data_IF_826690828320
#
_entry.id   IF_826690828320
#
_cell.length_a   1.000
_cell.length_b   1.000
_cell.length_c   1.000
_cell.angle_alpha   90.00
_cell.angle_beta   90.00
_cell.angle_gamma   90.00
#
_symmetry.space_group_name_H-M   'P 1'
#
loop_
_entity.id
_entity.type
_entity.pdbx_description
1 polymer ?
#
# COMPACT_ATOMS: atom_id res chain seq x y z
N UNK A 1 -24.72 43.49 -2.78
CA UNK A 1 -22.98 43.61 -2.48
C UNK A 1 -23.20 42.08 -1.75
N UNK A 2 -24.05 42.34 -0.79
CA UNK A 2 -23.81 40.69 -0.08
C UNK A 2 -23.63 39.49 -0.46
N UNK A 3 -24.44 39.29 -1.57
CA UNK A 3 -24.48 37.85 -2.43
C UNK A 3 -23.04 37.73 -3.50
N UNK A 4 -22.76 38.72 -3.69
CA UNK A 4 -21.41 38.60 -4.12
C UNK A 4 -20.47 38.12 -3.68
N UNK A 5 -20.53 38.96 -2.30
CA UNK A 5 -19.67 38.18 -1.29
C UNK A 5 -19.65 36.97 -1.08
N UNK A 6 -20.83 36.25 -0.46
CA UNK A 6 -21.05 34.93 -0.33
C UNK A 6 -20.23 34.29 -1.61
N UNK A 7 -20.72 34.19 -2.87
CA UNK A 7 -20.53 33.26 -4.17
C UNK A 7 -18.87 33.70 -3.93
N UNK A 8 -18.04 34.53 -3.67
CA UNK A 8 -16.87 34.61 -3.72
C UNK A 8 -16.21 33.72 -2.74
N UNK A 9 -16.84 33.91 -1.60
CA UNK A 9 -15.91 33.13 -0.37
C UNK A 9 -16.03 31.36 -0.90
N UNK A 10 -17.48 30.82 -1.07
CA UNK A 10 -18.15 29.92 -1.56
C UNK A 10 -17.50 29.04 -2.57
N UNK A 11 -16.63 30.22 -3.82
CA UNK A 11 -15.87 29.66 -4.54
C UNK A 11 -14.38 29.45 -4.34
N UNK A 12 -14.14 30.56 -3.39
CA UNK A 12 -12.85 29.88 -2.47
C UNK A 12 -12.09 28.88 -1.82
N UNK A 13 -13.84 28.78 -1.04
CA UNK A 13 -13.84 27.86 -0.09
C UNK A 13 -13.39 26.33 -1.21
N UNK A 14 -14.30 26.47 -2.28
CA UNK A 14 -14.50 25.26 -3.47
C UNK A 14 -12.91 25.07 -3.83
N UNK A 15 -12.51 26.28 -4.36
CA UNK A 15 -11.61 25.92 -4.97
C UNK A 15 -10.10 25.45 -3.76
N UNK A 16 -10.07 25.76 -2.50
CA UNK A 16 -9.07 25.25 -1.66
C UNK A 16 -9.26 24.25 -1.71
N UNK A 17 -10.87 23.55 -1.54
CA UNK A 17 -10.80 22.03 -1.05
C UNK A 17 -10.03 20.87 -2.25
N UNK A 18 -10.33 21.52 -3.56
CA UNK A 18 -9.80 21.11 -4.76
C UNK A 18 -8.32 21.14 -4.92
N UNK A 19 -7.90 22.17 -4.13
CA UNK A 19 -6.47 22.29 -4.18
C UNK A 19 -5.70 21.49 -3.11
N UNK A 20 -6.68 21.60 -2.17
CA UNK A 20 -6.07 20.35 -1.21
C UNK A 20 -6.15 18.84 -1.73
N UNK A 21 -6.79 18.41 -2.61
CA UNK A 21 -7.22 17.02 -2.91
C UNK A 21 -5.98 17.12 -4.23
N UNK A 22 -5.65 17.98 -5.09
CA UNK A 22 -5.34 18.26 -6.58
C UNK A 22 -3.64 18.08 -6.19
N UNK A 23 -3.00 19.19 -5.43
CA UNK A 23 -1.35 19.27 -4.93
C UNK A 23 -0.93 18.12 -4.82
N UNK A 24 0.00 17.68 -5.88
CA UNK A 24 0.91 16.55 -5.57
C UNK A 24 1.64 17.04 -4.20
N UNK A 25 1.61 15.57 -2.75
CA UNK A 25 2.29 16.31 -1.48
C UNK A 25 3.77 15.93 -1.54
N UNK A 26 4.65 16.35 -1.04
CA UNK A 26 5.84 16.26 -0.87
C UNK A 26 5.97 14.83 -0.98
N UNK A 27 6.81 14.13 -1.29
CA UNK A 27 7.55 12.90 -1.31
C UNK A 27 8.39 12.74 0.50
N UNK A 28 7.80 11.42 0.81
CA UNK A 28 8.16 10.93 2.33
C UNK A 28 8.56 9.42 2.66
N UNK A 29 9.40 9.18 2.66
CA UNK A 29 9.48 7.76 3.63
C UNK A 29 7.94 7.05 4.04
N UNK A 30 8.19 6.05 3.86
CA UNK A 30 6.39 5.38 4.57
C UNK A 30 6.57 5.27 5.93
N UNK A 31 7.73 5.11 6.22
CA UNK A 31 7.82 4.82 7.93
C UNK A 31 8.03 6.32 8.34
N UNK A 32 7.80 7.50 7.73
CA UNK A 32 7.53 8.38 9.02
C UNK A 32 6.18 8.53 8.57
N UNK A 33 5.43 8.60 8.04
CA UNK A 33 3.71 8.69 7.92
C UNK A 33 3.14 7.38 8.26
N UNK A 34 3.68 5.88 8.27
CA UNK A 34 3.16 4.84 9.51
C UNK A 34 4.25 3.86 9.84
N UNK A 35 4.46 4.42 11.18
CA UNK A 35 5.66 4.18 11.81
C UNK A 35 5.58 2.41 12.48
N UNK A 36 6.51 1.94 12.13
CA UNK A 36 6.30 0.57 12.37
C UNK A 36 7.19 0.55 14.19
N UNK A 37 6.58 0.06 15.53
CA UNK A 37 7.49 0.25 16.53
C UNK A 37 8.51 -0.65 16.41
N UNK A 38 9.74 -1.23 17.20
CA UNK A 38 10.70 -1.99 16.98
C UNK A 38 9.89 -3.17 17.72
N UNK A 39 8.91 -3.41 18.47
CA UNK A 39 8.38 -4.24 19.28
C UNK A 39 6.91 -5.08 18.61
N UNK A 40 6.82 -4.22 17.30
CA UNK A 40 5.71 -5.04 16.75
C UNK A 40 6.21 -5.99 15.83
N UNK A 41 5.35 -6.93 15.76
CA UNK A 41 5.11 -8.25 15.11
C UNK A 41 5.00 -7.64 13.31
N UNK A 42 5.81 -7.95 12.76
CA UNK A 42 5.75 -7.87 11.16
C UNK A 42 5.62 -8.66 10.39
N UNK A 43 4.61 -9.48 9.69
CA UNK A 43 4.23 -10.28 9.24
C UNK A 43 4.06 -9.76 7.19
N UNK A 44 4.77 -10.62 6.38
CA UNK A 44 5.10 -10.42 5.53
C UNK A 44 4.16 -12.02 4.19
N UNK A 45 3.30 -10.98 3.38
CA UNK A 45 2.49 -12.56 2.35
C UNK A 45 3.03 -11.65 0.92
N UNK A 46 3.31 -12.75 -0.22
CA UNK A 46 3.39 -12.04 -1.29
C UNK A 46 2.44 -12.96 -2.56
N UNK A 47 1.07 -13.05 -3.36
CA UNK A 47 0.73 -13.87 -4.05
C UNK A 47 1.41 -13.40 -5.92
N UNK A 48 1.40 -13.84 -6.44
CA UNK A 48 2.10 -14.19 -7.90
C UNK A 48 1.37 -15.26 -8.31
N UNK A 49 0.52 -14.31 -9.35
CA UNK A 49 -0.19 -15.71 -10.43
C UNK A 49 0.58 -15.33 -11.59
N UNK A 50 0.49 -16.41 -12.56
CA UNK A 50 0.94 -16.24 -14.10
C UNK A 50 -0.49 -16.28 -14.73
N UNK A 51 -0.31 -16.01 -16.00
CA UNK A 51 -1.49 -16.12 -16.95
C UNK A 51 -0.68 -17.11 -18.06
N UNK A 52 -0.71 -18.32 -17.84
CA UNK A 52 -0.08 -19.10 -19.26
C UNK A 52 -1.13 -19.29 -19.79
N UNK A 53 -0.53 -19.44 -21.62
CA UNK A 53 -1.04 -20.16 -22.34
C UNK A 53 -1.07 -21.73 -22.60
N UNK A 54 -2.61 -21.97 -22.78
CA UNK A 54 -3.47 -23.32 -22.89
C UNK A 54 -3.74 -23.28 -24.34
N UNK A 55 -3.71 -24.67 -24.86
CA UNK A 55 -4.19 -24.96 -26.16
C UNK A 55 -5.51 -24.47 -25.96
N UNK A 56 -6.47 -24.46 -25.02
CA UNK A 56 -7.78 -24.19 -25.01
C UNK A 56 -8.12 -22.34 -25.10
N UNK A 57 -7.09 -21.79 -24.44
CA UNK A 57 -7.12 -20.35 -23.98
C UNK A 57 -5.89 -20.29 -23.20
N UNK A 58 -6.49 -18.64 -22.21
CA UNK A 58 -5.42 -18.12 -20.92
C UNK A 58 -5.77 -19.28 -20.12
N UNK A 59 -5.03 -20.45 -18.85
CA UNK A 59 -5.14 -20.90 -18.06
C UNK A 59 -4.51 -19.78 -16.67
N UNK A 60 -5.14 -19.26 -15.81
CA UNK A 60 -4.44 -18.58 -14.76
C UNK A 60 -3.59 -20.12 -13.79
N UNK A 61 -2.22 -19.99 -13.27
CA UNK A 61 -1.55 -20.89 -12.63
C UNK A 61 -1.23 -19.93 -11.57
N UNK A 62 -1.79 -20.72 -10.17
CA UNK A 62 -0.85 -20.10 -9.02
C UNK A 62 0.68 -20.76 -8.98
N UNK A 63 1.40 -19.81 -9.38
CA UNK A 63 2.80 -20.00 -9.01
C UNK A 63 2.98 -19.32 -7.62
N UNK A 64 2.39 -19.49 -6.53
CA UNK A 64 2.47 -19.59 -4.86
C UNK A 64 2.04 -18.20 -4.31
N UNK A 65 2.18 -18.44 -3.02
CA UNK A 65 2.06 -17.89 -1.82
C UNK A 65 3.45 -17.34 -1.22
N UNK A 66 3.66 -16.85 -0.74
CA UNK A 66 5.46 -16.99 -0.21
C UNK A 66 5.35 -16.07 1.33
N UNK A 67 5.23 -16.71 2.67
CA UNK A 67 4.61 -16.16 3.79
C UNK A 67 5.37 -16.06 4.95
N UNK A 68 5.89 -14.69 5.27
CA UNK A 68 6.77 -14.87 6.50
C UNK A 68 6.11 -14.38 7.79
N UNK A 69 6.56 -14.85 8.98
CA UNK A 69 6.05 -14.61 9.89
C UNK A 69 7.32 -13.78 11.24
N UNK A 70 7.04 -12.29 10.84
CA UNK A 70 8.56 -11.51 11.65
C UNK A 70 7.81 -11.28 12.81
N UNK A 71 8.19 -12.11 14.24
CA UNK A 71 8.50 -11.94 15.62
C UNK A 71 9.31 -10.45 15.85
N UNK A 72 9.15 -10.02 16.52
CA UNK A 72 9.74 -8.32 16.82
C UNK A 72 11.28 -8.50 16.91
N UNK A 73 11.87 -9.13 17.44
CA UNK A 73 13.76 -9.61 17.45
C UNK A 73 13.82 -10.33 16.20
N UNK A 74 13.01 -10.62 15.40
CA UNK A 74 13.88 -11.50 14.35
C UNK A 74 14.53 -10.63 13.42
N UNK A 75 15.18 -11.25 12.23
CA UNK A 75 15.91 -10.68 11.24
C UNK A 75 14.93 -10.47 10.38
N UNK A 76 13.68 -11.32 9.84
CA UNK A 76 12.61 -11.10 9.17
C UNK A 76 11.69 -9.74 9.47
N UNK A 77 11.41 -9.72 10.75
CA UNK A 77 10.64 -8.56 10.85
C UNK A 77 11.38 -7.24 10.74
N UNK A 78 13.03 -7.38 10.94
CA UNK A 78 13.63 -5.93 10.95
C UNK A 78 13.89 -5.64 9.47
N UNK A 79 14.14 -6.68 8.36
CA UNK A 79 14.12 -6.56 7.06
C UNK A 79 12.76 -5.93 6.29
N UNK A 80 11.86 -6.72 7.14
CA UNK A 80 10.61 -5.94 6.29
C UNK A 80 10.13 -4.68 7.07
N UNK A 81 10.67 -4.16 7.85
CA UNK A 81 10.37 -3.03 8.43
C UNK A 81 11.21 -1.81 7.93
N UNK A 82 12.52 -2.39 7.67
CA UNK A 82 13.84 -1.21 6.71
C UNK A 82 12.65 -1.34 5.60
N UNK A 83 12.52 -2.17 4.77
CA UNK A 83 12.35 -2.29 3.76
C UNK A 83 11.02 -1.76 2.95
N UNK A 84 9.64 -1.72 4.04
CA UNK A 84 8.84 -1.14 4.19
C UNK A 84 8.80 0.54 4.04
N UNK A 85 10.05 0.88 5.37
CA UNK A 85 9.50 2.13 5.79
C UNK A 85 10.69 3.41 5.13
N UNK A 86 11.55 2.50 3.88
CA UNK A 86 12.08 3.18 2.87
C UNK A 86 11.59 3.42 1.67
N UNK A 87 10.51 3.23 1.55
CA UNK A 87 9.72 3.43 0.26
C UNK A 87 9.25 4.99 0.16
N UNK A 88 10.22 5.64 -0.61
CA UNK A 88 9.35 6.76 -1.05
C UNK A 88 7.93 6.97 -1.33
N UNK A 89 7.34 7.52 -1.05
CA UNK A 89 5.83 7.53 -1.25
C UNK A 89 4.77 9.23 -1.23
N UNK A 90 4.17 9.83 -1.74
CA UNK A 90 3.30 10.48 -2.06
C UNK A 90 2.07 10.38 -1.10
N UNK A 91 1.05 10.67 -0.68
CA UNK A 91 0.38 10.68 1.04
C UNK A 91 -0.80 11.34 -0.30
N UNK A 92 -1.95 10.63 -0.66
CA UNK A 92 -3.19 10.69 -1.63
C UNK A 92 -4.45 10.65 -0.42
N UNK A 93 -5.59 11.72 -0.09
CA UNK A 93 -6.53 11.59 0.35
C UNK A 93 -7.74 10.77 -0.39
N UNK A 94 -8.19 9.78 -0.11
CA UNK A 94 -8.96 8.66 -1.24
C UNK A 94 -10.55 9.39 -0.97
N UNK A 95 -11.33 9.91 -2.14
CA UNK A 95 -13.17 10.03 -1.98
C UNK A 95 -13.52 8.77 -1.27
N UNK A 96 -14.30 9.34 -0.50
CA UNK A 96 -15.63 7.72 0.08
C UNK A 96 -15.42 6.87 -1.22
N UNK A 97 -15.06 6.07 -1.48
CA UNK A 97 -14.83 4.99 -2.34
C UNK A 97 -16.18 4.09 -2.81
N UNK A 98 -17.38 3.83 -1.72
CA UNK A 98 -18.45 3.63 -2.10
C UNK A 98 -19.25 3.91 -3.10
N UNK A 99 -18.81 4.38 -3.75
CA UNK A 99 -18.82 5.01 -5.62
C UNK A 99 -18.37 4.70 -6.56
N UNK A 100 -17.21 4.56 -6.56
CA UNK A 100 -15.90 4.03 -7.85
C UNK A 100 -14.79 2.96 -7.58
N UNK A 101 -15.09 2.03 -6.27
CA UNK A 101 -13.79 1.23 -5.92
C UNK A 101 -14.45 -0.09 -6.04
N UNK A 102 -14.84 -0.27 -7.23
CA UNK A 102 -14.33 -2.29 -7.44
C UNK A 102 -12.96 -2.70 -6.89
N UNK A 103 -12.39 -2.58 -5.93
CA UNK A 103 -10.83 -3.56 -5.51
C UNK A 103 -11.03 -4.39 -6.87
N UNK A 104 -10.07 -4.28 -8.47
CA UNK A 104 -9.81 -5.50 -9.17
C UNK A 104 -8.65 -6.10 -8.39
N UNK A 105 -9.13 -7.08 -7.72
CA UNK A 105 -8.32 -8.14 -6.91
C UNK A 105 -7.41 -8.62 -8.12
N UNK A 106 -6.14 -8.16 -8.43
CA UNK A 106 -5.41 -8.20 -9.36
C UNK A 106 -4.22 -9.39 -8.17
N UNK A 107 -4.19 -10.26 -9.60
CA UNK A 107 -3.57 -11.34 -9.03
C UNK A 107 -2.21 -11.65 -8.94
N UNK A 108 -1.21 -10.02 -8.13
CA UNK A 108 -0.29 -9.85 -7.82
C UNK A 108 -0.24 -8.81 -6.73
N UNK A 109 -0.22 -9.62 -5.91
CA UNK A 109 0.34 -8.29 -4.52
C UNK A 109 1.22 -8.80 -3.34
N UNK A 110 1.70 -7.72 -2.69
CA UNK A 110 2.52 -8.21 -1.64
C UNK A 110 1.15 -7.45 -0.50
N UNK A 111 1.35 -8.14 0.31
CA UNK A 111 1.18 -7.43 2.00
C UNK A 111 1.37 -7.51 3.33
N UNK A 112 2.26 -6.33 4.20
CA UNK A 112 2.72 -6.61 5.18
C UNK A 112 1.55 -5.92 6.32
N UNK A 113 1.50 -6.66 7.27
CA UNK A 113 0.76 -6.20 8.57
C UNK A 113 2.39 -5.99 9.28
N UNK A 114 1.91 -4.66 10.08
CA UNK A 114 2.42 -3.88 10.98
C UNK A 114 1.09 -4.38 12.53
N UNK A 115 1.98 -5.35 13.40
CA UNK A 115 1.02 -6.07 14.28
C UNK A 115 2.01 -5.50 15.79
N UNK A 116 1.20 -4.10 16.39
CA UNK A 116 2.07 -3.59 17.77
C UNK A 116 1.69 -4.52 18.60
N UNK A 117 2.05 -4.91 19.47
CA UNK A 117 1.51 -5.20 20.98
C UNK A 117 0.42 -4.40 21.72
N UNK A 118 0.47 -3.26 21.25
CA UNK A 118 -0.69 -2.14 21.82
C UNK A 118 -0.94 -1.17 20.59
N UNK A 119 -2.11 -0.97 20.14
CA UNK A 119 -2.40 -0.26 19.11
C UNK A 119 -2.82 -0.68 18.36
N UNK A 120 -3.30 0.12 17.59
CA UNK A 120 -3.91 0.13 15.84
C UNK A 120 -2.87 -1.22 14.63
N UNK A 121 -3.73 -1.94 14.91
CA UNK A 121 -2.88 -3.31 13.54
C UNK A 121 -2.81 -2.42 12.29
N UNK A 122 -2.11 -2.15 11.02
CA UNK A 122 -2.08 -1.68 9.59
C UNK A 122 -1.79 -3.17 8.96
N UNK A 123 -2.53 -3.22 8.09
CA UNK A 123 -2.42 -4.27 6.77
C UNK A 123 -2.49 -3.37 5.34
N UNK A 124 -1.06 -3.40 5.10
CA UNK A 124 -0.44 -2.53 4.29
C UNK A 124 -0.37 -3.28 2.80
N UNK A 125 -1.60 -3.08 1.92
CA UNK A 125 -1.40 -3.66 0.65
C UNK A 125 -1.11 -2.99 -0.44
N UNK A 126 0.16 -3.76 -1.51
CA UNK A 126 0.61 -2.82 -2.66
C UNK A 126 0.30 -3.92 -3.54
N UNK A 127 -0.31 -3.43 -4.41
CA UNK A 127 -0.53 -3.82 -5.65
C UNK A 127 0.20 -4.25 -7.16
N UNK A 128 1.09 -4.72 -8.04
CA UNK A 128 1.69 -4.56 -8.70
C UNK A 128 1.46 -3.49 -9.63
N UNK A 129 0.32 -3.48 -10.29
CA UNK A 129 0.14 -2.51 -11.33
C UNK A 129 -0.48 -1.08 -10.76
N UNK A 130 -0.77 -0.81 -9.66
CA UNK A 130 -1.37 0.32 -9.48
C UNK A 130 -0.18 1.37 -8.80
N UNK A 131 0.53 0.64 -7.85
CA UNK A 131 1.34 1.68 -7.76
C UNK A 131 1.24 2.49 -6.21
N UNK A 132 0.46 1.85 -5.87
CA UNK A 132 -0.14 2.37 -4.37
C UNK A 132 -0.05 1.30 -3.73
N UNK A 133 0.01 2.23 -2.39
CA UNK A 133 0.40 1.02 -1.06
C UNK A 133 -1.54 1.97 -0.30
N UNK A 134 -1.71 0.57 0.13
CA UNK A 134 -3.37 0.99 1.23
C UNK A 134 -2.86 0.63 2.63
N UNK A 135 -3.35 1.05 3.14
CA UNK A 135 -3.89 0.82 5.14
C UNK A 135 -5.48 0.88 5.33
N UNK A 136 -5.79 -0.47 5.21
CA UNK A 136 -7.06 -0.95 5.81
C UNK A 136 -6.91 -0.18 6.84
N UNK A 137 -6.23 0.14 8.33
CA UNK A 137 -6.47 0.97 9.48
C UNK A 137 -6.65 2.48 8.95
N UNK A 138 -6.45 2.83 7.66
CA UNK A 138 -6.82 4.30 7.45
C UNK A 138 -7.01 4.23 5.64
N UNK A 139 -8.58 3.81 5.23
CA UNK A 139 -9.03 3.92 4.05
C UNK A 139 -9.16 5.12 3.54
N UNK A 140 -9.17 5.89 4.06
CA UNK A 140 -9.54 7.21 3.22
C UNK A 140 -8.06 8.11 3.18
N UNK A 141 -7.25 7.13 3.07
CA UNK A 141 -5.42 7.18 2.32
C UNK A 141 -4.82 6.59 1.84
N UNK A 142 -4.36 6.91 0.13
CA UNK A 142 -3.54 5.85 0.06
C UNK A 142 -2.04 6.68 0.24
N UNK A 143 -1.00 5.85 -0.48
CA UNK A 143 0.08 6.04 -0.84
C UNK A 143 0.47 5.39 -1.86
N UNK A 144 0.69 6.93 -2.82
CA UNK A 144 1.29 6.61 -4.01
C UNK A 144 3.04 5.98 -3.73
N UNK A 145 3.25 5.13 -4.25
CA UNK A 145 4.92 4.96 -5.08
C UNK A 145 5.64 5.87 -5.59
N UNK A 146 6.59 7.12 -4.85
CA UNK A 146 7.21 7.40 -6.24
C UNK A 146 8.45 6.93 -6.52
N UNK A 147 8.29 6.45 -7.57
CA UNK A 147 9.45 5.86 -8.52
C UNK A 147 8.85 4.70 -9.09
N UNK A 148 9.64 3.86 -9.18
CA UNK A 148 9.78 2.48 -9.94
C UNK A 148 8.83 1.39 -8.66
N UNK A 149 7.27 1.44 -9.16
CA UNK A 149 6.59 0.33 -8.10
C UNK A 149 6.69 -0.94 -8.30
N UNK A 150 7.02 -1.32 -9.54
CA UNK A 150 7.22 -2.66 -9.72
C UNK A 150 8.91 -3.36 -9.61
N UNK A 151 9.85 -1.98 -9.07
CA UNK A 151 11.24 -2.33 -8.57
C UNK A 151 10.74 -3.17 -6.96
N UNK A 152 9.78 -1.84 -6.27
CA UNK A 152 9.35 -1.87 -4.65
C UNK A 152 9.06 -3.48 -4.62
N UNK A 153 7.54 -3.47 -5.77
CA UNK A 153 7.23 -4.97 -5.61
C UNK A 153 8.09 -5.91 -4.86
N UNK A 154 9.09 -6.01 -6.45
CA UNK A 154 10.09 -7.28 -6.21
C UNK A 154 11.08 -6.79 -5.02
N UNK A 155 11.23 -6.23 -4.82
CA UNK A 155 12.60 -5.84 -3.75
C UNK A 155 11.48 -6.50 -2.08
N UNK A 156 10.50 -6.04 -2.09
CA UNK A 156 9.53 -7.01 -1.21
C UNK A 156 9.36 -8.28 -1.20
N UNK A 157 8.91 -8.64 -2.05
CA UNK A 157 8.97 -9.85 -2.75
C UNK A 157 10.85 -10.84 -2.19
N UNK A 158 11.57 -10.24 -2.79
CA UNK A 158 13.07 -10.88 -2.10
C UNK A 158 12.91 -11.16 -0.88
N UNK A 159 12.39 -10.07 0.13
CA UNK A 159 12.57 -9.90 1.67
C UNK A 159 11.96 -11.01 2.18
N UNK A 160 10.83 -11.13 1.32
CA UNK A 160 9.42 -12.25 1.55
C UNK A 160 10.06 -13.74 1.55
N UNK A 161 10.56 -13.94 0.50
CA UNK A 161 11.01 -14.96 0.03
C UNK A 161 12.29 -15.80 0.43
N UNK A 162 13.14 -14.32 1.26
CA UNK A 162 14.43 -14.95 1.81
C UNK A 162 13.69 -15.59 3.50
N UNK A 163 13.44 -15.12 3.90
CA UNK A 163 12.73 -15.34 5.41
C UNK A 163 11.44 -16.28 5.35
N UNK A 164 10.72 -16.02 4.56
CA UNK A 164 9.04 -17.23 4.45
C UNK A 164 9.22 -18.65 3.78
N UNK A 165 8.09 -18.97 3.76
CA UNK A 165 7.68 -20.64 3.68
C UNK A 165 6.81 -20.04 2.04
N UNK A 166 7.12 -21.02 1.23
CA UNK A 166 6.37 -21.32 -0.28
C UNK A 166 5.49 -21.90 0.53
N UNK A 167 3.50 -21.67 0.44
CA UNK A 167 2.71 -22.48 0.50
C UNK A 167 2.45 -23.28 -0.95
N UNK A 168 2.28 -24.58 -1.18
CA UNK A 168 1.78 -24.89 -2.64
C UNK A 168 0.56 -25.40 -2.31
#
# INVERSE_FOLDING_TARGET
DKKRRTLLITVAAVLLVVAIFLLPRRSQPLGELIPAPETARVDGLFYISTIVPTPDGYGTFDTGDCRVEGYPDSEAAAALRSAMSEISVQRYYRLPTSLFSRFTQNENYVTVWWIPEDGQKHDLYLNWDEGFIYDDANRAVAYKIDGDAQQVFSELCAVISEYGTYTR
#
